data_IF_323365801364
#
_entry.id   IF_323365801364
#
_cell.length_a   1.000
_cell.length_b   1.000
_cell.length_c   1.000
_cell.angle_alpha   90.00
_cell.angle_beta   90.00
_cell.angle_gamma   90.00
#
_symmetry.space_group_name_H-M   'P 1'
#
loop_
_entity.id
_entity.type
_entity.pdbx_description
1 polymer ?
#
# COMPACT_ATOMS: atom_id res chain seq x y z
N UNK A 1 -34.42 -17.66 -28.46
CA UNK A 1 -33.54 -18.47 -26.95
C UNK A 1 -32.44 -17.45 -27.33
N UNK A 2 -31.95 -16.34 -26.39
CA UNK A 2 -31.15 -15.76 -26.31
C UNK A 2 -30.06 -16.40 -25.56
N UNK A 3 -29.09 -17.03 -25.45
CA UNK A 3 -27.62 -17.44 -24.91
C UNK A 3 -27.37 -17.18 -24.02
N UNK A 4 -28.12 -16.56 -22.70
CA UNK A 4 -27.14 -15.55 -21.80
C UNK A 4 -25.99 -16.06 -21.90
N UNK A 5 -25.10 -14.96 -21.78
CA UNK A 5 -23.80 -14.24 -22.17
C UNK A 5 -23.21 -15.54 -20.85
N UNK A 6 -22.54 -16.85 -20.87
CA UNK A 6 -22.53 -17.22 -19.66
C UNK A 6 -21.00 -17.03 -19.40
N UNK A 7 -20.54 -15.89 -18.14
CA UNK A 7 -19.23 -15.51 -17.77
C UNK A 7 -18.46 -16.14 -17.60
N UNK A 8 -17.29 -15.95 -19.02
CA UNK A 8 -16.37 -17.37 -18.58
C UNK A 8 -15.55 -17.05 -17.81
N UNK A 9 -15.42 -16.29 -16.92
CA UNK A 9 -14.42 -15.69 -16.04
C UNK A 9 -14.90 -15.29 -15.54
N UNK A 10 -14.65 -15.37 -13.60
CA UNK A 10 -14.75 -14.48 -12.47
C UNK A 10 -13.42 -13.44 -12.23
N UNK A 11 -13.30 -12.33 -12.21
CA UNK A 11 -12.28 -11.60 -11.30
C UNK A 11 -13.20 -10.79 -10.22
N UNK A 12 -11.61 -11.42 -9.09
CA UNK A 12 -11.97 -10.85 -7.50
C UNK A 12 -10.91 -10.05 -7.68
N UNK A 13 -10.86 -8.61 -7.47
CA UNK A 13 -9.83 -7.73 -6.75
C UNK A 13 -10.27 -7.05 -5.90
N UNK A 14 -9.27 -6.71 -4.81
CA UNK A 14 -9.37 -5.56 -3.99
C UNK A 14 -8.54 -4.74 -4.03
N UNK A 15 -8.82 -3.32 -4.01
CA UNK A 15 -8.39 -2.48 -4.62
C UNK A 15 -8.32 -1.13 -3.27
N UNK A 16 -7.08 -1.01 -3.04
CA UNK A 16 -6.71 0.38 -2.52
C UNK A 16 -7.67 1.24 -2.25
N UNK A 17 -8.58 1.88 -1.26
CA UNK A 17 -9.26 3.59 -1.56
C UNK A 17 -8.47 4.68 -1.56
N UNK A 18 -6.82 4.16 -1.20
CA UNK A 18 -5.91 5.29 -1.82
C UNK A 18 -4.87 5.42 -1.89
N UNK A 19 -4.21 5.86 -2.62
CA UNK A 19 -2.83 5.50 -3.22
C UNK A 19 -1.59 6.62 -2.75
N UNK A 20 -0.64 6.34 -2.21
CA UNK A 20 0.17 7.33 -1.90
C UNK A 20 1.83 6.89 -2.32
N UNK A 21 2.85 7.88 -2.62
CA UNK A 21 4.35 7.81 -2.85
C UNK A 21 4.16 6.83 -1.23
N UNK A 22 4.11 6.74 -0.01
CA UNK A 22 4.48 5.51 0.77
C UNK A 22 4.25 4.21 0.16
N UNK A 23 3.27 4.10 -0.25
CA UNK A 23 3.18 2.78 -1.02
C UNK A 23 4.13 2.02 -1.97
N UNK A 24 4.66 2.93 -2.71
CA UNK A 24 6.56 2.36 -3.27
C UNK A 24 7.68 2.32 -2.09
N UNK A 25 7.40 2.90 -0.82
CA UNK A 25 8.82 2.88 0.02
C UNK A 25 8.31 1.60 0.24
N UNK A 26 7.14 1.04 1.33
CA UNK A 26 6.98 -0.10 1.29
C UNK A 26 6.71 -1.25 1.14
N UNK A 27 6.65 -1.33 -0.61
CA UNK A 27 6.18 -1.84 -1.19
C UNK A 27 5.27 -2.75 -1.23
N UNK A 28 4.02 -1.66 -0.91
CA UNK A 28 2.55 -2.28 -0.87
C UNK A 28 1.64 -2.05 -2.16
N UNK A 29 1.14 -2.68 -2.95
CA UNK A 29 0.51 -2.92 -4.00
C UNK A 29 -1.21 -1.84 -3.93
N UNK A 30 -1.62 -1.23 -5.07
CA UNK A 30 -2.78 -0.47 -5.13
C UNK A 30 -3.79 -1.80 -5.14
N UNK A 31 -3.21 -2.96 -5.84
CA UNK A 31 -4.17 -3.92 -6.08
C UNK A 31 -3.97 -4.74 -4.98
N UNK A 32 -3.90 -5.14 -3.93
CA UNK A 32 -3.53 -6.41 -2.45
C UNK A 32 -4.48 -7.74 -3.34
N UNK A 33 -5.20 -8.49 -4.14
CA UNK A 33 -5.61 -9.06 -4.52
C UNK A 33 -5.97 -9.50 -5.52
N UNK A 34 -5.56 -10.26 -6.23
CA UNK A 34 -6.34 -10.21 -7.73
C UNK A 34 -6.37 -12.13 -7.99
N UNK A 35 -7.41 -12.49 -8.45
CA UNK A 35 -7.55 -13.73 -8.82
C UNK A 35 -8.70 -13.61 -9.79
N UNK A 36 -8.24 -15.02 -10.67
CA UNK A 36 -8.83 -14.90 -12.07
C UNK A 36 -9.30 -16.65 -12.02
N UNK A 37 -10.31 -16.59 -12.00
CA UNK A 37 -11.01 -18.25 -11.92
C UNK A 37 -11.86 -18.18 -13.64
N UNK A 38 -11.58 -19.26 -13.90
CA UNK A 38 -11.92 -19.93 -15.40
C UNK A 38 -13.45 -20.26 -14.86
N UNK A 39 -14.46 -20.23 -15.46
CA UNK A 39 -15.74 -20.74 -14.78
C UNK A 39 -16.19 -21.86 -16.25
N UNK A 40 -15.27 -22.06 -17.26
CA UNK A 40 -15.88 -23.48 -18.24
C UNK A 40 -15.19 -24.40 -17.90
N UNK A 41 -15.37 -25.87 -18.34
CA UNK A 41 -15.18 -26.68 -18.91
C UNK A 41 -13.83 -26.85 -19.49
N UNK A 42 -13.63 -25.69 -20.13
CA UNK A 42 -12.43 -25.83 -21.60
C UNK A 42 -11.61 -24.24 -21.00
N UNK A 43 -10.42 -25.45 -21.09
CA UNK A 43 -8.97 -24.63 -21.05
C UNK A 43 -9.09 -22.85 -21.56
N UNK A 44 -8.51 -21.86 -21.32
CA UNK A 44 -8.55 -20.54 -22.09
C UNK A 44 -7.16 -20.47 -22.34
N UNK A 45 -6.89 -20.42 -23.31
CA UNK A 45 -5.39 -19.69 -24.16
C UNK A 45 -5.00 -18.68 -24.14
N UNK A 46 -3.82 -18.09 -24.11
CA UNK A 46 -3.66 -16.75 -24.17
C UNK A 46 -4.40 -15.87 -23.68
N UNK A 47 -4.57 -15.85 -22.69
CA UNK A 47 -5.26 -15.32 -21.43
C UNK A 47 -3.99 -13.97 -21.23
N UNK A 48 -4.52 -12.61 -21.19
CA UNK A 48 -3.58 -11.92 -21.18
C UNK A 48 -4.26 -10.54 -19.44
N UNK A 49 -3.92 -11.09 -18.67
CA UNK A 49 -4.01 -10.21 -17.30
C UNK A 49 -3.64 -9.15 -17.25
N UNK A 50 -4.23 -7.48 -17.43
CA UNK A 50 -3.72 -6.35 -17.36
C UNK A 50 -3.88 -5.32 -16.44
N UNK A 51 -2.82 -4.76 -15.48
CA UNK A 51 -3.77 -3.55 -14.70
C UNK A 51 -3.27 -2.03 -15.42
N UNK A 52 -4.20 -1.50 -15.62
CA UNK A 52 -4.03 -0.10 -16.12
C UNK A 52 -4.73 1.04 -15.19
N UNK A 53 -4.07 2.36 -15.24
CA UNK A 53 -4.89 3.09 -14.25
C UNK A 53 -5.35 4.39 -14.89
N UNK A 54 -5.72 5.49 -14.74
CA UNK A 54 -6.26 6.81 -15.58
C UNK A 54 -6.46 7.73 -14.35
N UNK A 55 -5.37 9.04 -14.13
CA UNK A 55 -4.36 9.05 -15.27
C UNK A 55 -3.21 7.91 -14.93
N UNK A 56 -2.27 7.61 -15.57
CA UNK A 56 -1.16 6.39 -15.33
C UNK A 56 -0.41 6.71 -14.36
N UNK A 57 -0.72 6.37 -13.48
CA UNK A 57 -0.17 6.57 -11.68
C UNK A 57 0.52 5.08 -11.63
N UNK A 58 0.05 4.09 -12.74
CA UNK A 58 1.02 3.22 -11.97
C UNK A 58 1.75 2.59 -13.51
N UNK A 59 2.92 2.08 -13.19
CA UNK A 59 3.16 1.12 -13.82
C UNK A 59 2.41 -0.20 -14.92
N UNK A 60 2.82 -0.43 -16.04
CA UNK A 60 2.15 -1.47 -16.82
C UNK A 60 2.17 -2.42 -16.51
N UNK A 61 1.09 -3.24 -15.57
CA UNK A 61 1.53 -4.57 -15.01
C UNK A 61 0.56 -5.14 -16.36
N UNK A 62 1.04 -6.66 -16.91
CA UNK A 62 0.76 -7.45 -17.60
C UNK A 62 1.40 -8.73 -17.81
N UNK A 63 0.53 -9.76 -17.88
CA UNK A 63 0.63 -11.38 -17.43
C UNK A 63 0.26 -12.28 -18.51
N UNK A 64 0.56 -13.00 -19.47
CA UNK A 64 0.12 -13.72 -20.55
C UNK A 64 0.33 -15.27 -19.82
N UNK A 65 -0.86 -15.72 -19.81
CA UNK A 65 -0.84 -17.24 -19.20
C UNK A 65 -2.24 -18.04 -19.75
N UNK A 66 -2.24 -19.38 -19.66
CA UNK A 66 -3.49 -20.13 -19.76
C UNK A 66 -4.43 -20.10 -18.55
N UNK A 67 -5.27 -20.09 -18.56
CA UNK A 67 -6.68 -20.27 -17.54
C UNK A 67 -7.06 -21.79 -17.74
N UNK A 68 -6.44 -22.77 -16.91
CA UNK A 68 -7.24 -24.12 -17.16
C UNK A 68 -8.81 -24.27 -16.82
N UNK A 69 -9.26 -25.29 -17.29
CA UNK A 69 -10.82 -25.75 -16.65
C UNK A 69 -11.13 -25.13 -15.45
N UNK A 70 -11.78 -24.76 -15.16
CA UNK A 70 -12.51 -24.64 -13.45
C UNK A 70 -11.44 -24.22 -12.43
N UNK A 71 -10.40 -23.55 -12.85
CA UNK A 71 -9.36 -23.42 -11.59
C UNK A 71 -9.35 -21.61 -11.52
N UNK A 72 -8.53 -21.73 -10.62
CA UNK A 72 -8.28 -20.15 -9.75
C UNK A 72 -7.09 -19.61 -9.84
N UNK A 73 -6.57 -18.90 -10.87
CA UNK A 73 -5.15 -18.51 -10.61
C UNK A 73 -4.89 -17.01 -9.99
N UNK A 74 -4.10 -17.09 -8.88
CA UNK A 74 -3.50 -15.70 -7.74
C UNK A 74 -2.68 -15.55 -8.51
N UNK A 75 -2.91 -13.78 -9.10
CA UNK A 75 -1.92 -13.22 -9.25
C UNK A 75 -1.31 -12.04 -8.03
N UNK A 76 0.01 -12.12 -8.21
CA UNK A 76 0.90 -10.79 -7.18
C UNK A 76 1.22 -9.47 -7.88
N UNK A 77 0.54 -8.69 -8.12
CA UNK A 77 0.82 -7.37 -8.77
C UNK A 77 1.97 -6.96 -7.82
N UNK A 78 3.20 -7.01 -7.96
CA UNK A 78 3.57 -5.79 -7.06
C UNK A 78 4.97 -4.61 -7.84
N UNK A 79 5.12 -3.67 -7.00
CA UNK A 79 5.73 -2.35 -7.54
C UNK A 79 4.78 -1.59 -8.20
N UNK A 80 3.50 -1.67 -8.69
CA UNK A 80 2.42 -0.74 -9.84
C UNK A 80 2.76 0.47 -9.67
N UNK A 81 3.29 1.08 -8.71
CA UNK A 81 3.03 2.53 -8.74
C UNK A 81 4.26 3.28 -9.45
N UNK A 82 4.13 4.34 -10.22
CA UNK A 82 4.90 5.07 -10.78
C UNK A 82 5.35 6.15 -9.58
N UNK A 83 6.97 5.77 -9.56
CA UNK A 83 7.47 6.67 -8.92
C UNK A 83 7.52 8.01 -9.64
N UNK A 84 8.06 8.19 -10.58
CA UNK A 84 7.92 9.72 -11.31
C UNK A 84 6.36 10.38 -11.53
N UNK A 85 5.59 9.36 -11.47
CA UNK A 85 4.17 10.24 -11.17
C UNK A 85 3.91 10.57 -9.91
N UNK A 86 4.01 9.64 -8.94
CA UNK A 86 3.82 10.26 -7.63
C UNK A 86 4.65 11.28 -7.25
N UNK A 87 5.92 11.12 -7.46
CA UNK A 87 6.91 12.62 -6.76
C UNK A 87 6.26 13.55 -7.52
N UNK A 88 6.05 13.99 -8.93
CA UNK A 88 5.44 14.70 -9.23
C UNK A 88 4.02 15.54 -9.06
N UNK A 89 3.11 14.46 -8.52
CA UNK A 89 1.89 15.39 -7.91
C UNK A 89 1.96 16.11 -6.73
N UNK A 90 1.19 17.50 -7.17
CA UNK A 90 1.46 18.33 -6.32
C UNK A 90 0.12 18.48 -4.84
N UNK A 91 -1.31 18.15 -6.06
CA UNK A 91 -2.29 18.56 -5.79
C UNK A 91 -2.94 16.85 -5.15
N UNK A 92 -4.45 15.93 -4.45
CA UNK A 92 -4.91 15.20 -4.67
C UNK A 92 -5.65 15.12 -5.95
N UNK A 93 -5.80 13.77 -6.30
CA UNK A 93 -6.56 13.43 -7.94
C UNK A 93 -7.48 12.37 -7.74
N UNK A 94 -8.43 12.26 -8.40
CA UNK A 94 -8.81 11.13 -8.52
C UNK A 94 -8.54 10.18 -9.66
N UNK A 95 -8.57 9.21 -9.24
CA UNK A 95 -7.81 8.13 -10.06
C UNK A 95 -8.69 7.02 -10.23
N UNK A 96 -8.67 6.15 -11.36
CA UNK A 96 -9.24 4.52 -11.48
C UNK A 96 -8.20 3.73 -11.70
N UNK A 97 -8.32 2.42 -11.20
CA UNK A 97 -7.88 1.18 -11.33
C UNK A 97 -8.21 0.29 -12.52
N UNK A 98 -7.74 -0.23 -13.63
CA UNK A 98 -8.73 -1.23 -14.08
C UNK A 98 -8.11 -2.67 -14.24
N UNK A 99 -8.80 -3.53 -14.01
CA UNK A 99 -7.70 -5.24 -14.10
C UNK A 99 -8.92 -5.34 -15.54
N UNK A 100 -8.26 -5.30 -16.51
CA UNK A 100 -8.93 -6.06 -17.37
C UNK A 100 -7.70 -7.74 -17.98
N UNK A 101 -9.46 -8.42 -18.40
CA UNK A 101 -8.54 -10.13 -18.80
C UNK A 101 -8.97 -10.06 -19.95
N UNK A 102 -8.24 -10.57 -21.11
CA UNK A 102 -8.52 -10.93 -22.71
C UNK A 102 -8.29 -11.82 -23.23
N UNK A 103 -8.12 -12.66 -24.16
CA UNK A 103 -7.83 -13.44 -24.83
C UNK A 103 -7.76 -13.08 -27.00
N UNK A 104 -6.44 -13.24 -27.16
CA UNK A 104 -6.44 -12.35 -28.18
C UNK A 104 -6.92 -11.06 -28.03
N UNK A 105 -7.91 -10.94 -29.15
CA UNK A 105 -8.49 -9.42 -29.14
C UNK A 105 -9.67 -9.24 -28.58
N UNK A 106 -10.33 -10.29 -27.37
CA UNK A 106 -11.77 -10.63 -26.87
C UNK A 106 -11.29 -10.65 -25.72
N UNK A 107 -12.00 -8.81 -25.21
CA UNK A 107 -12.17 -8.83 -23.65
C UNK A 107 -13.07 -10.46 -22.73
N UNK A 108 -12.52 -10.81 -21.81
CA UNK A 108 -13.16 -11.66 -21.18
C UNK A 108 -14.18 -11.14 -19.75
N UNK A 109 -13.47 -10.05 -19.42
CA UNK A 109 -13.92 -9.63 -18.25
C UNK A 109 -13.03 -8.25 -17.94
N UNK A 110 -13.65 -7.46 -16.64
CA UNK A 110 -13.16 -6.34 -16.59
C UNK A 110 -13.91 -6.04 -15.19
N UNK A 111 -12.79 -5.30 -14.34
CA UNK A 111 -12.94 -4.95 -12.88
C UNK A 111 -12.31 -4.05 -12.62
N UNK A 112 -13.55 -2.64 -12.12
CA UNK A 112 -12.39 -1.50 -11.84
C UNK A 112 -12.62 -0.48 -10.59
N UNK A 113 -11.95 -0.12 -9.87
CA UNK A 113 -12.55 0.85 -9.09
C UNK A 113 -11.97 2.29 -8.74
N UNK A 114 -12.60 3.59 -8.22
CA UNK A 114 -11.85 4.93 -7.87
C UNK A 114 -11.14 4.71 -6.78
N UNK A 115 -10.18 5.60 -6.82
CA UNK A 115 -9.10 5.75 -5.75
C UNK A 115 -8.56 6.90 -5.60
N UNK A 116 -8.57 7.82 -4.76
CA UNK A 116 -7.76 8.83 -4.06
C UNK A 116 -6.47 8.34 -4.67
N UNK A 117 -5.77 9.71 -5.56
CA UNK A 117 -4.43 9.67 -5.51
C UNK A 117 -3.86 10.87 -5.14
N UNK A 118 -3.18 10.64 -3.76
CA UNK A 118 -2.40 11.86 -3.19
C UNK A 118 -1.53 12.42 -2.87
N UNK A 119 -1.80 13.72 -3.22
CA UNK A 119 -0.34 14.21 -3.26
C UNK A 119 1.20 13.75 -2.74
N UNK A 120 2.05 14.13 -2.82
CA UNK A 120 3.85 13.88 -2.86
C UNK A 120 3.56 14.32 -1.59
N UNK A 121 3.87 13.37 -0.17
CA UNK A 121 3.73 14.20 1.28
C UNK A 121 2.46 13.95 1.82
N UNK A 122 1.82 13.28 1.14
CA UNK A 122 0.21 12.49 1.83
C UNK A 122 0.03 11.60 2.15
N UNK A 123 -0.72 10.76 3.25
CA UNK A 123 -0.68 9.59 3.66
C UNK A 123 -2.25 9.26 4.20
N UNK A 124 -2.88 8.80 3.52
CA UNK A 124 -3.84 7.88 4.19
C UNK A 124 -3.57 7.24 5.80
N UNK A 125 -3.20 8.02 6.82
CA UNK A 125 -2.99 7.28 7.83
C UNK A 125 -4.10 6.61 8.52
N UNK A 126 -5.65 6.89 8.06
CA UNK A 126 -6.45 5.98 8.78
C UNK A 126 -7.00 4.71 8.22
N UNK A 127 -6.21 4.43 6.92
CA UNK A 127 -5.67 2.95 6.44
C UNK A 127 -4.84 2.18 6.86
N UNK A 128 -3.82 3.09 6.61
CA UNK A 128 -2.17 2.50 7.12
C UNK A 128 -1.46 3.45 8.13
N UNK A 129 -1.83 2.51 9.55
CA UNK A 129 -1.25 3.71 10.72
C UNK A 129 0.23 3.37 10.58
N UNK A 130 1.04 2.43 10.23
CA UNK A 130 2.06 1.94 9.87
C UNK A 130 2.94 2.91 9.06
N UNK A 131 2.27 3.37 8.28
CA UNK A 131 2.88 4.30 6.85
C UNK A 131 3.61 5.54 7.50
N UNK A 132 2.63 5.86 9.37
CA UNK A 132 4.10 6.70 9.46
C UNK A 132 5.29 7.07 10.17
N UNK A 133 6.12 5.91 10.00
CA UNK A 133 7.50 4.72 9.95
C UNK A 133 8.04 5.34 8.61
N UNK A 134 7.75 5.65 7.65
CA UNK A 134 8.27 5.96 6.02
C UNK A 134 8.51 7.38 6.22
N UNK A 135 7.75 7.95 6.83
CA UNK A 135 7.64 9.83 7.08
C UNK A 135 8.27 10.16 7.97
N UNK A 136 8.98 9.48 8.97
CA UNK A 136 10.14 9.46 9.83
C UNK A 136 11.69 9.36 9.32
N UNK A 137 12.17 10.35 9.17
CA UNK A 137 13.49 10.87 8.46
C UNK A 137 14.29 10.87 9.89
N UNK A 138 15.17 9.27 9.84
CA UNK A 138 16.12 10.10 11.44
C UNK A 138 16.80 11.22 11.39
N UNK A 139 16.81 12.20 11.12
CA UNK A 139 17.42 14.00 11.56
C UNK A 139 18.00 13.92 13.22
N UNK A 140 19.31 14.71 12.75
CA UNK A 140 20.14 14.83 13.90
C UNK A 140 19.17 15.93 14.91
N UNK A 141 18.02 16.00 15.09
CA UNK A 141 17.21 16.65 16.19
C UNK A 141 16.81 15.40 16.33
N UNK A 142 16.08 14.51 15.71
CA UNK A 142 15.33 13.05 16.85
C UNK A 142 16.31 12.53 16.85
N UNK A 143 17.40 12.13 16.93
CA UNK A 143 18.77 11.23 17.27
C UNK A 143 18.85 12.15 18.92
N UNK A 144 18.72 13.37 18.60
CA UNK A 144 19.57 14.15 19.99
C UNK A 144 18.30 14.23 20.92
N UNK A 145 16.86 14.02 20.57
CA UNK A 145 15.59 13.20 21.26
C UNK A 145 15.73 12.65 22.00
N UNK A 146 15.85 11.50 20.66
CA UNK A 146 16.04 10.40 21.74
C UNK A 146 17.26 9.94 22.69
N UNK A 147 18.35 10.20 22.48
CA UNK A 147 19.29 10.09 23.46
C UNK A 147 18.81 11.30 24.51
N UNK A 148 18.33 12.47 24.21
CA UNK A 148 17.86 12.88 26.04
C UNK A 148 16.94 11.69 26.78
N UNK A 149 15.73 11.45 25.81
CA UNK A 149 14.89 10.39 26.49
C UNK A 149 15.49 9.33 27.23
N UNK A 150 16.71 8.40 26.43
CA UNK A 150 17.23 7.61 27.03
C UNK A 150 18.22 7.80 28.04
N UNK A 151 18.42 8.88 28.39
CA UNK A 151 18.92 9.88 29.66
C UNK A 151 18.21 9.99 30.61
N UNK A 152 16.90 10.13 30.34
CA UNK A 152 16.06 10.25 31.34
C UNK A 152 15.48 9.03 31.78
N UNK A 153 15.44 7.70 30.78
CA UNK A 153 15.03 6.77 30.88
C UNK A 153 15.97 5.99 32.05
N UNK A 154 17.40 6.32 31.84
CA UNK A 154 18.14 6.25 33.03
C UNK A 154 18.26 6.93 33.97
N UNK A 155 17.83 7.53 34.07
CA UNK A 155 17.47 8.98 35.25
C UNK A 155 16.30 7.91 36.40
N UNK A 156 15.22 7.50 35.19
CA UNK A 156 14.40 6.93 36.17
C UNK A 156 14.23 5.39 36.40
N UNK A 157 15.61 4.60 36.47
CA UNK A 157 15.65 3.37 36.70
C UNK A 157 15.42 2.42 35.68
N UNK A 158 14.81 3.42 34.64
CA UNK A 158 13.64 1.93 33.75
C UNK A 158 14.61 1.73 33.00
N UNK A 159 13.92 0.75 31.89
CA UNK A 159 14.67 0.04 30.98
C UNK A 159 14.44 0.73 29.52
N UNK A 160 15.52 1.11 28.69
CA UNK A 160 15.38 1.43 27.27
C UNK A 160 14.42 0.22 26.59
N UNK A 161 13.20 0.75 25.87
CA UNK A 161 13.07 0.11 24.92
C UNK A 161 13.25 -0.30 23.57
N UNK A 162 13.88 -1.54 23.85
CA UNK A 162 14.15 -1.74 22.45
C UNK A 162 13.15 -2.12 21.77
N UNK A 163 13.42 -1.33 20.39
CA UNK A 163 11.83 -1.47 19.59
C UNK A 163 11.40 -3.16 18.41
N UNK A 164 12.65 -3.62 18.81
CA UNK A 164 12.19 -5.18 18.03
C UNK A 164 12.56 -6.01 19.00
N UNK A 165 13.02 -6.20 20.12
CA UNK A 165 13.27 -7.64 20.80
C UNK A 165 12.61 -7.57 22.21
N UNK A 166 11.43 -7.67 21.91
CA UNK A 166 10.12 -7.89 23.13
C UNK A 166 10.27 -6.75 24.47
N UNK A 167 9.81 -5.73 24.01
CA UNK A 167 9.58 -4.10 24.80
C UNK A 167 8.27 -4.75 25.00
N UNK A 168 7.99 -4.81 26.37
CA UNK A 168 7.11 -4.64 27.35
C UNK A 168 5.96 -3.59 27.05
N UNK A 169 4.85 -3.26 27.01
CA UNK A 169 3.68 -2.34 27.13
C UNK A 169 4.30 -1.33 27.62
N UNK A 170 4.50 -1.96 28.91
CA UNK A 170 5.37 -0.60 30.26
C UNK A 170 6.64 -0.23 29.62
N UNK A 171 7.53 -0.64 28.63
CA UNK A 171 8.71 0.15 27.93
C UNK A 171 8.31 0.84 27.31
N UNK A 172 7.64 0.97 26.56
CA UNK A 172 7.04 1.50 25.77
C UNK A 172 6.39 2.78 25.97
N UNK A 173 5.36 2.42 26.91
CA UNK A 173 5.07 3.58 27.96
C UNK A 173 5.74 4.46 28.50
N UNK A 174 7.05 3.84 28.95
CA UNK A 174 7.77 4.69 30.21
C UNK A 174 8.57 5.82 28.92
N UNK A 175 9.46 5.37 27.79
CA UNK A 175 9.34 5.45 26.42
C UNK A 175 9.07 6.93 26.07
N UNK A 176 7.80 6.57 25.99
CA UNK A 176 6.81 7.89 25.62
C UNK A 176 6.80 9.05 26.49
N UNK A 177 6.66 8.65 27.76
CA UNK A 177 7.30 9.76 29.42
C UNK A 177 8.10 10.43 29.19
N UNK A 178 9.07 9.76 29.14
CA UNK A 178 10.74 10.12 28.79
C UNK A 178 10.66 11.04 28.09
N UNK A 179 10.55 10.94 26.67
CA UNK A 179 9.64 11.89 25.36
C UNK A 179 9.58 13.46 25.42
N UNK A 180 8.13 12.64 26.39
CA UNK A 180 7.51 13.73 26.72
C UNK A 180 8.11 14.84 27.41
N UNK A 181 8.48 14.26 28.65
CA UNK A 181 9.27 15.01 29.54
C UNK A 181 10.52 15.94 29.26
N UNK A 182 11.60 15.42 28.26
CA UNK A 182 12.32 15.84 27.53
C UNK A 182 11.76 17.15 26.55
N UNK A 183 10.94 16.84 25.79
CA UNK A 183 9.69 18.03 25.00
C UNK A 183 9.57 19.11 25.85
N UNK A 184 8.97 19.21 27.54
CA UNK A 184 8.46 19.79 28.20
C UNK A 184 9.91 20.60 28.82
N UNK A 185 10.55 19.95 28.12
CA UNK A 185 11.65 20.43 29.44
C UNK A 185 12.74 21.59 28.41
N UNK A 186 12.35 21.59 26.92
CA UNK A 186 12.96 22.31 25.42
C UNK A 186 11.94 23.58 25.67
N UNK A 187 10.84 23.83 26.35
CA UNK A 187 9.80 25.08 26.19
C UNK A 187 9.77 24.94 24.42
N UNK A 188 8.92 24.26 24.10
CA UNK A 188 8.48 24.43 22.90
C UNK A 188 7.84 25.39 22.80
N UNK A 189 8.42 26.59 22.51
CA UNK A 189 7.57 27.81 22.08
C UNK A 189 6.83 27.56 21.00
N UNK A 190 5.62 27.13 20.88
CA UNK A 190 5.22 27.59 19.17
C UNK A 190 4.78 28.80 18.50
N UNK A 191 5.44 28.22 17.41
CA UNK A 191 5.43 29.40 16.34
C UNK A 191 4.03 29.65 15.57
#
# INVERSE_FOLDING_TARGET
>A
MKIDDIKQIEIEAEFQKAVSYYMIVTGTSPVSRLYVKNTTEEDIEDVRVEIISEPAFTVPFCVETTLPRLSTIKFEPENLLSPLFTVALNARTQGRIVVRVSSGKRVLGETEAEVAVLAYGECDFSSHPDSLAAFVSPSSALRALSAKADKKLAEWNRRRAGFYDGASKNDVRNYFAAVYAVLGEQSLTRA
#
